data_IF_237776072144
#
_entry.id   IF_237776072144
#
_cell.length_a   1.000
_cell.length_b   1.000
_cell.length_c   1.000
_cell.angle_alpha   90.00
_cell.angle_beta   90.00
_cell.angle_gamma   90.00
#
_symmetry.space_group_name_H-M   'P 1'
#
loop_
_entity.id
_entity.type
_entity.pdbx_description
1 polymer ?
#
# COMPACT_ATOMS: atom_id res chain seq x y z
N UNK A 1 22.79 8.85 -12.51
CA UNK A 1 21.41 7.96 -12.69
C UNK A 1 21.05 7.91 -11.51
N UNK A 2 20.10 8.61 -11.20
CA UNK A 2 19.60 9.58 -9.73
C UNK A 2 17.94 9.50 -10.23
N UNK A 3 16.68 8.41 -10.22
CA UNK A 3 15.55 8.80 -10.50
C UNK A 3 15.38 9.75 -8.66
N UNK A 4 14.59 10.81 -8.83
CA UNK A 4 14.37 11.04 -7.73
C UNK A 4 13.90 10.24 -6.56
N UNK A 5 14.67 10.63 -5.43
CA UNK A 5 14.82 9.60 -4.23
C UNK A 5 13.33 9.42 -3.58
N UNK A 6 12.04 9.05 -4.12
CA UNK A 6 11.09 8.46 -2.65
C UNK A 6 11.68 7.99 -1.18
N UNK A 7 11.45 8.89 -0.47
CA UNK A 7 12.21 8.61 1.10
C UNK A 7 11.23 7.32 1.34
N UNK A 8 11.85 5.91 0.80
CA UNK A 8 10.91 5.05 1.51
C UNK A 8 10.97 4.43 3.08
N UNK A 9 12.45 5.39 3.49
CA UNK A 9 12.98 4.92 5.14
C UNK A 9 11.43 6.05 5.37
N UNK A 10 11.55 6.95 5.30
CA UNK A 10 10.29 7.93 5.81
C UNK A 10 9.11 7.50 5.59
N UNK A 11 8.61 6.96 4.85
CA UNK A 11 7.16 6.13 4.76
C UNK A 11 7.19 4.85 5.34
N UNK A 12 8.17 4.09 5.72
CA UNK A 12 7.94 2.81 6.31
C UNK A 12 8.19 3.43 7.73
N UNK A 13 8.86 4.21 8.39
CA UNK A 13 8.74 4.80 9.42
C UNK A 13 7.13 5.70 9.94
N UNK A 14 6.87 6.40 9.07
CA UNK A 14 5.50 6.95 9.27
C UNK A 14 4.41 6.88 8.04
N UNK A 15 4.05 5.29 7.53
CA UNK A 15 3.16 4.88 6.62
C UNK A 15 1.92 5.59 6.54
N UNK A 16 1.85 6.27 5.72
CA UNK A 16 0.55 7.24 5.14
C UNK A 16 -0.15 7.04 4.28
N UNK A 17 -1.70 7.27 4.51
CA UNK A 17 -2.62 6.78 2.98
C UNK A 17 -2.39 7.59 2.19
N UNK A 18 -2.56 8.79 2.51
CA UNK A 18 -1.99 9.75 1.97
C UNK A 18 -0.61 10.29 1.00
N UNK A 19 0.61 10.01 1.93
CA UNK A 19 1.53 9.59 1.34
C UNK A 19 1.60 8.00 0.00
N UNK A 20 1.10 7.10 -0.01
CA UNK A 20 0.68 6.22 -0.79
C UNK A 20 -0.30 6.45 -1.94
N UNK A 21 -1.43 7.36 -1.75
CA UNK A 21 -1.68 8.48 -2.94
C UNK A 21 -0.96 8.96 -3.85
N UNK A 22 0.10 9.69 -3.15
CA UNK A 22 0.65 10.79 -3.83
C UNK A 22 1.97 10.12 -4.33
N UNK A 23 2.22 9.09 -4.13
CA UNK A 23 3.40 7.83 -4.90
C UNK A 23 3.25 7.94 -6.05
N UNK A 24 4.70 8.07 -6.81
CA UNK A 24 4.68 7.21 -8.41
C UNK A 24 4.01 6.13 -8.78
N UNK A 25 3.97 5.46 -9.74
CA UNK A 25 4.01 3.72 -9.95
C UNK A 25 5.55 3.73 -9.70
N UNK A 26 6.42 4.10 -9.68
CA UNK A 26 8.11 3.84 -9.63
C UNK A 26 7.86 3.55 -7.93
N UNK A 27 8.00 4.61 -7.25
CA UNK A 27 7.56 4.77 -5.67
C UNK A 27 6.52 3.35 -5.03
N UNK A 28 5.71 3.44 -5.73
CA UNK A 28 4.92 2.03 -5.11
C UNK A 28 5.73 0.75 -5.50
N UNK A 29 6.08 0.38 -6.72
CA UNK A 29 6.91 -0.37 -6.44
C UNK A 29 8.24 -1.09 -6.05
N UNK A 30 8.78 -0.09 -5.89
CA UNK A 30 9.94 0.41 -4.34
C UNK A 30 9.61 -0.05 -3.34
N UNK A 31 8.07 0.33 -2.69
CA UNK A 31 7.65 0.04 -1.68
C UNK A 31 7.22 -1.44 -1.74
N UNK A 32 6.08 -1.52 -2.56
CA UNK A 32 6.54 -3.51 -2.68
C UNK A 32 7.38 -4.17 -2.86
N UNK A 33 8.41 -3.79 -3.62
CA UNK A 33 9.54 -4.79 -3.34
C UNK A 33 9.72 -5.02 -1.66
N UNK A 34 9.96 -3.46 -1.39
CA UNK A 34 10.68 -3.81 0.38
C UNK A 34 9.83 -4.69 1.41
N UNK A 35 8.66 -4.57 1.15
CA UNK A 35 7.56 -5.31 1.67
C UNK A 35 7.01 -6.61 1.23
N UNK A 36 8.20 -7.27 0.49
CA UNK A 36 8.13 -8.14 -0.62
C UNK A 36 6.59 -8.50 -1.23
N UNK A 37 5.81 -7.59 -1.65
CA UNK A 37 4.16 -7.87 -1.91
C UNK A 37 4.20 -7.85 -3.32
N UNK A 38 3.96 -8.90 -3.81
CA UNK A 38 3.50 -9.61 -5.12
C UNK A 38 3.01 -8.80 -6.20
N UNK A 39 3.31 -7.68 -6.77
CA UNK A 39 2.77 -6.31 -8.10
C UNK A 39 2.68 -6.84 -9.13
N UNK A 40 2.00 -7.30 -9.97
CA UNK A 40 1.90 -7.63 -11.57
C UNK A 40 2.71 -6.22 -11.94
N UNK A 41 3.50 -6.81 -13.08
CA UNK A 41 4.46 -5.52 -13.81
C UNK A 41 3.29 -4.76 -14.56
N UNK A 42 2.34 -5.17 -15.45
CA UNK A 42 1.39 -4.42 -16.35
C UNK A 42 0.75 -4.07 -15.64
N UNK A 43 0.21 -4.60 -13.93
CA UNK A 43 -0.81 -3.56 -13.36
C UNK A 43 -0.71 -1.85 -13.31
N UNK A 44 -2.20 -1.52 -13.21
CA UNK A 44 -2.32 0.22 -13.13
C UNK A 44 -1.98 0.50 -12.31
N UNK A 45 -1.44 1.82 -11.89
CA UNK A 45 -0.82 2.91 -10.56
C UNK A 45 -1.94 2.16 -9.69
N UNK A 46 -3.25 1.96 -9.27
CA UNK A 46 -4.39 1.92 -8.54
C UNK A 46 -4.27 0.68 -8.08
N UNK A 47 -3.90 -0.55 -8.95
CA UNK A 47 -3.64 -1.82 -8.85
C UNK A 47 -2.70 -2.27 -7.70
N UNK A 48 -1.53 -1.72 -8.24
CA UNK A 48 -0.11 -1.37 -7.53
C UNK A 48 -0.33 -0.68 -6.30
N UNK A 49 -1.26 0.49 -6.13
CA UNK A 49 -1.52 1.08 -4.75
C UNK A 49 -2.32 -0.09 -4.06
N UNK A 50 -3.21 -0.48 -4.56
CA UNK A 50 -4.02 -1.69 -3.70
C UNK A 50 -3.81 -2.84 -3.03
N UNK A 51 -2.91 -3.14 -3.80
CA UNK A 51 -1.93 -4.16 -3.69
C UNK A 51 -0.53 -4.28 -2.41
N UNK A 52 -0.13 -3.25 -2.78
CA UNK A 52 0.86 -2.59 -1.55
C UNK A 52 0.25 -2.30 -0.47
N UNK A 53 -0.87 -1.52 -0.33
CA UNK A 53 -2.03 -1.52 0.79
C UNK A 53 -2.50 -2.66 1.64
N UNK A 54 -2.81 -3.39 0.56
CA UNK A 54 -2.92 -4.88 1.25
C UNK A 54 -2.37 -5.48 2.08
N UNK A 55 -1.15 -5.21 1.18
CA UNK A 55 0.71 -6.09 1.86
C UNK A 55 0.59 -4.72 3.64
N UNK A 56 0.74 -3.93 2.78
CA UNK A 56 0.80 -3.01 4.20
C UNK A 56 -0.10 -3.57 5.50
N UNK A 57 -1.45 -3.59 5.09
CA UNK A 57 -1.84 -3.90 6.39
C UNK A 57 -1.73 -5.24 7.23
N UNK A 58 -1.33 -6.73 6.19
CA UNK A 58 -0.91 -7.60 6.93
C UNK A 58 0.56 -7.68 7.50
N UNK A 59 1.48 -6.87 7.05
CA UNK A 59 2.60 -6.68 7.49
C UNK A 59 2.34 -5.90 9.28
N UNK A 60 1.27 -4.88 9.32
CA UNK A 60 0.77 -4.71 10.27
C UNK A 60 1.01 -3.20 10.65
N UNK A 61 1.29 -2.73 9.44
CA UNK A 61 1.30 -1.17 9.18
C UNK A 61 0.29 -0.28 8.90
N UNK A 62 -0.31 0.08 9.78
CA UNK A 62 -1.06 0.74 10.37
C UNK A 62 -2.08 1.05 9.80
N UNK A 63 -1.83 1.05 8.01
CA UNK A 63 -2.69 1.46 7.12
C UNK A 63 -3.87 0.99 7.18
N UNK A 64 -4.73 1.07 8.00
CA UNK A 64 -5.84 0.47 8.29
C UNK A 64 -6.77 1.00 6.53
N UNK A 65 -7.14 0.19 5.77
CA UNK A 65 -8.37 0.73 4.80
C UNK A 65 -9.77 1.74 5.56
N UNK A 66 -9.45 2.05 5.77
CA UNK A 66 -10.77 2.67 7.12
C UNK A 66 -11.30 3.45 6.14
N UNK A 67 -11.52 3.73 5.32
CA UNK A 67 -12.33 4.39 4.20
C UNK A 67 -13.95 3.61 3.48
N UNK A 68 -14.02 2.44 3.97
CA UNK A 68 -14.64 1.79 3.68
C UNK A 68 -15.50 1.52 4.73
N UNK A 69 -16.81 2.24 4.11
CA UNK A 69 -17.74 1.83 5.38
C UNK A 69 -18.14 0.33 5.67
N UNK A 70 -18.23 0.15 6.58
CA UNK A 70 -18.64 -1.76 7.38
C UNK A 70 -20.28 -1.68 6.62
N UNK A 71 -20.20 -1.91 5.01
CA UNK A 71 -21.23 -2.47 4.76
C UNK A 71 -20.98 -3.60 4.38
N UNK A 72 -21.58 -4.42 5.33
CA UNK A 72 -21.87 -6.52 5.16
C UNK A 72 -20.76 -7.65 5.16
N UNK A 73 -20.18 -6.92 6.42
CA UNK A 73 -19.49 -8.30 7.09
C UNK A 73 -20.99 -9.16 7.47
N UNK A 74 -20.78 -10.36 7.24
CA UNK A 74 -21.81 -11.42 7.70
C UNK A 74 -21.96 -11.50 9.19
N UNK A 75 -23.08 -12.14 9.71
CA UNK A 75 -23.50 -12.53 10.77
C UNK A 75 -22.55 -13.72 10.97
N UNK A 76 -21.83 -14.02 12.49
CA UNK A 76 -21.00 -14.97 12.81
C UNK A 76 -22.09 -16.11 13.36
N UNK A 77 -22.18 -16.87 13.08
CA UNK A 77 -23.12 -18.05 13.90
C UNK A 77 -22.57 -18.53 15.09
N UNK A 78 -22.81 -18.21 16.42
CA UNK A 78 -23.04 -19.31 17.38
C UNK A 78 -23.97 -19.29 18.14
#
# INVERSE_FOLDING_TARGET
>A
MEAAAFDLEGFVDSPSDAGLQSCRKADLLAIAQHYCVAVRKAARKQEVREAVLAGLVEFGVGLSPSALPLLGRCPQPG
#
